data_IF_670857706112
#
_entry.id   IF_670857706112
#
_cell.length_a   1.000
_cell.length_b   1.000
_cell.length_c   1.000
_cell.angle_alpha   90.00
_cell.angle_beta   90.00
_cell.angle_gamma   90.00
#
_symmetry.space_group_name_H-M   'P 1'
#
loop_
_entity.id
_entity.type
_entity.pdbx_description
1 polymer ?
#
# COMPACT_ATOMS: atom_id res chain seq x y z
N UNK A 1 6.45 -23.86 5.88
CA UNK A 1 7.32 -22.59 5.37
C UNK A 1 7.71 -22.53 4.10
N UNK A 2 8.97 -23.42 4.78
CA UNK A 2 10.21 -23.44 3.73
C UNK A 2 9.65 -23.53 1.92
N UNK A 3 9.34 -22.72 1.28
CA UNK A 3 9.61 -22.78 -0.34
C UNK A 3 8.07 -22.31 -0.63
N UNK A 4 7.25 -21.28 0.11
CA UNK A 4 6.59 -20.87 -0.79
C UNK A 4 7.15 -19.71 -1.73
N UNK A 5 6.56 -19.74 -3.14
CA UNK A 5 6.92 -18.92 -4.23
C UNK A 5 6.68 -17.54 -3.89
N UNK A 6 7.11 -16.64 -3.86
CA UNK A 6 6.49 -15.59 -3.84
C UNK A 6 6.85 -14.34 -4.52
N UNK A 7 6.08 -14.01 -5.48
CA UNK A 7 6.32 -12.71 -6.14
C UNK A 7 6.05 -11.24 -5.80
N UNK A 8 6.52 -10.79 -5.55
CA UNK A 8 6.55 -9.22 -5.40
C UNK A 8 6.23 -8.11 -6.54
N UNK A 9 5.58 -7.65 -7.01
CA UNK A 9 5.51 -6.51 -8.40
C UNK A 9 5.29 -5.12 -7.67
N UNK A 10 6.64 -4.38 -7.83
CA UNK A 10 7.22 -2.75 -7.55
C UNK A 10 8.02 -3.24 -6.17
N UNK A 11 9.49 -2.71 -6.77
CA UNK A 11 10.64 -1.96 -5.93
C UNK A 11 10.43 -0.85 -5.40
N UNK A 12 9.15 -0.84 -5.05
CA UNK A 12 8.75 0.23 -3.96
C UNK A 12 9.14 0.47 -2.45
N UNK A 13 9.11 0.68 -1.53
CA UNK A 13 9.64 1.05 -0.19
C UNK A 13 8.54 -0.09 0.28
N UNK A 14 7.11 0.17 0.24
CA UNK A 14 6.37 -0.92 0.79
C UNK A 14 7.00 -2.09 0.39
N UNK A 15 7.22 -2.46 -0.98
CA UNK A 15 7.12 -3.84 -1.70
C UNK A 15 8.44 -4.54 -0.81
N UNK A 16 9.68 -3.68 -1.37
CA UNK A 16 10.79 -4.25 -0.35
C UNK A 16 11.04 -5.11 1.13
N UNK A 17 10.34 -3.66 1.88
CA UNK A 17 9.75 -4.11 3.17
C UNK A 17 9.29 -5.76 3.22
N UNK A 18 8.18 -5.89 2.12
CA UNK A 18 7.13 -7.14 2.86
C UNK A 18 8.29 -8.21 1.75
N UNK A 19 9.03 -7.68 0.85
CA UNK A 19 9.54 -8.35 0.54
C UNK A 19 10.56 -9.62 1.15
N UNK A 20 11.38 -8.46 1.64
CA UNK A 20 12.41 -8.85 2.85
C UNK A 20 12.16 -9.30 3.83
N UNK A 21 10.75 -9.04 4.40
CA UNK A 21 10.13 -10.16 5.88
C UNK A 21 9.87 -11.22 5.40
N UNK A 22 9.46 -11.58 4.18
CA UNK A 22 8.98 -12.48 3.49
C UNK A 22 10.59 -13.61 3.51
N UNK A 23 11.24 -13.12 2.74
CA UNK A 23 12.66 -13.80 2.56
C UNK A 23 13.07 -13.96 3.92
N UNK A 24 13.43 -13.22 4.89
CA UNK A 24 13.60 -13.41 6.25
C UNK A 24 13.03 -15.24 6.73
N UNK A 25 11.67 -15.29 6.56
CA UNK A 25 10.60 -16.06 7.05
C UNK A 25 11.05 -17.52 6.07
N UNK A 26 12.12 -17.20 5.25
CA UNK A 26 11.77 -18.28 4.45
C UNK A 26 11.24 -18.93 2.91
N UNK A 27 10.65 -17.75 3.01
CA UNK A 27 10.12 -17.52 1.27
C UNK A 27 11.13 -17.56 0.39
N UNK A 28 11.02 -18.56 -0.97
CA UNK A 28 11.64 -18.03 -1.81
C UNK A 28 10.95 -16.62 -2.82
N UNK A 29 11.40 -15.88 -2.69
CA UNK A 29 11.11 -14.45 -3.30
C UNK A 29 11.54 -13.94 -4.49
N UNK A 30 10.44 -12.95 -5.16
CA UNK A 30 11.27 -13.07 -6.44
C UNK A 30 10.88 -11.13 -6.25
N UNK A 31 11.73 -10.07 -6.26
CA UNK A 31 10.69 -8.34 -6.48
C UNK A 31 10.74 -8.33 -8.08
N UNK A 32 10.00 -7.83 -8.59
CA UNK A 32 10.14 -7.09 -9.96
C UNK A 32 10.29 -5.33 -9.82
N UNK A 33 11.08 -5.20 -10.58
CA UNK A 33 11.49 -3.63 -10.85
C UNK A 33 10.48 -3.35 -12.17
N UNK A 34 9.75 -2.65 -12.53
CA UNK A 34 9.19 -2.02 -13.23
C UNK A 34 9.92 -1.53 -13.83
N UNK A 35 10.93 -0.87 -14.05
CA UNK A 35 11.94 -0.65 -14.69
C UNK A 35 13.43 -1.27 -15.47
N UNK A 36 13.08 -2.55 -14.89
CA UNK A 36 13.68 -3.75 -15.85
C UNK A 36 12.78 -4.92 -16.36
N UNK A 37 13.19 -5.41 -17.35
CA UNK A 37 12.70 -6.64 -17.86
C UNK A 37 12.62 -7.77 -17.10
N UNK A 38 13.09 -8.24 -15.83
CA UNK A 38 13.53 -9.11 -14.78
C UNK A 38 12.83 -9.09 -13.55
N UNK A 39 13.14 -10.18 -12.65
CA UNK A 39 12.83 -10.36 -11.45
C UNK A 39 13.96 -10.97 -10.89
N UNK A 40 14.04 -10.00 -9.52
CA UNK A 40 15.74 -10.14 -8.71
C UNK A 40 14.97 -11.24 -7.45
N UNK A 41 15.56 -12.16 -7.49
CA UNK A 41 15.84 -13.33 -6.31
C UNK A 41 16.22 -12.20 -4.69
N UNK A 42 15.18 -12.27 -4.46
CA UNK A 42 15.84 -11.76 -2.82
C UNK A 42 15.85 -12.51 -1.24
N UNK A 43 17.37 -13.22 -1.48
CA UNK A 43 17.46 -14.26 -0.32
C UNK A 43 17.54 -13.61 1.36
N UNK A 44 17.68 -14.27 1.99
CA UNK A 44 16.93 -14.24 3.37
C UNK A 44 18.24 -13.13 3.95
N UNK A 45 19.46 -13.48 3.47
CA UNK A 45 20.62 -12.90 3.70
C UNK A 45 21.05 -11.44 2.68
N UNK A 46 20.39 -11.18 2.24
CA UNK A 46 20.66 -10.05 1.36
C UNK A 46 19.47 -9.69 2.15
N UNK A 47 18.20 -9.76 2.64
CA UNK A 47 17.04 -8.77 3.16
C UNK A 47 17.67 -8.66 4.70
N UNK A 48 18.40 -8.86 5.17
CA UNK A 48 18.98 -9.27 6.27
C UNK A 48 20.10 -7.67 6.48
N UNK A 49 20.69 -8.04 5.62
CA UNK A 49 22.01 -6.90 5.27
C UNK A 49 21.75 -5.66 4.52
N UNK A 50 20.78 -5.74 4.02
CA UNK A 50 20.39 -4.34 3.17
C UNK A 50 18.67 -4.09 3.19
N UNK A 51 18.58 -3.68 4.70
CA UNK A 51 17.12 -3.51 5.15
C UNK A 51 16.10 -2.25 4.55
N UNK A 52 17.12 -1.65 3.91
CA UNK A 52 15.81 -0.92 2.60
C UNK A 52 16.40 -0.99 1.24
N UNK A 53 15.46 -0.03 0.40
CA UNK A 53 15.31 0.18 -1.03
C UNK A 53 16.80 0.77 -1.31
N UNK A 54 17.33 1.71 -0.31
CA UNK A 54 18.54 2.73 -0.50
C UNK A 54 19.87 2.18 -0.36
N UNK A 55 19.67 1.14 1.29
CA UNK A 55 20.91 0.38 1.15
C UNK A 55 21.21 -0.31 -0.03
N UNK A 56 20.10 -1.16 -0.87
CA UNK A 56 20.58 -2.04 -1.83
C UNK A 56 20.91 -1.64 -2.82
N UNK A 57 20.54 -0.23 -3.31
CA UNK A 57 21.29 0.55 -4.29
C UNK A 57 22.72 0.97 -4.38
N UNK A 58 22.97 1.22 -2.79
CA UNK A 58 24.27 2.30 -2.74
C UNK A 58 25.19 1.30 -2.93
N UNK A 59 24.57 -0.36 -2.20
CA UNK A 59 26.52 -1.66 -1.73
C UNK A 59 26.32 -2.21 -4.19
N UNK A 60 25.31 -2.00 -4.35
CA UNK A 60 24.65 -3.03 -5.82
C UNK A 60 25.08 -4.18 -5.62
N UNK A 61 24.34 -4.77 -4.64
CA UNK A 61 25.18 -6.27 -4.37
C UNK A 61 24.61 -7.14 -5.67
N UNK A 62 25.47 -8.15 -5.96
CA UNK A 62 25.26 -9.49 -7.02
C UNK A 62 24.09 -10.14 -7.06
N UNK A 63 22.64 -9.90 -7.22
CA UNK A 63 21.75 -10.23 -7.16
C UNK A 63 21.71 -11.18 -8.71
N UNK A 64 20.61 -12.48 -8.42
CA UNK A 64 20.11 -13.60 -9.62
C UNK A 64 19.05 -12.95 -10.01
N UNK A 65 19.22 -13.56 -10.94
CA UNK A 65 18.01 -12.30 -12.15
C UNK A 65 16.90 -13.29 -12.67
N UNK A 66 15.67 -13.62 -13.09
CA UNK A 66 14.92 -14.47 -13.89
C UNK A 66 13.88 -13.54 -15.00
N UNK A 67 13.33 -13.66 -15.69
CA UNK A 67 12.46 -12.84 -16.87
C UNK A 67 11.28 -13.08 -15.88
N UNK A 68 10.53 -12.10 -15.90
CA UNK A 68 9.71 -11.70 -15.50
C UNK A 68 7.81 -12.84 -15.80
N UNK A 69 7.94 -13.06 -16.99
CA UNK A 69 7.22 -14.00 -17.46
C UNK A 69 7.20 -15.47 -16.63
N UNK A 70 8.55 -15.77 -16.63
CA UNK A 70 9.33 -16.99 -15.68
C UNK A 70 8.87 -17.04 -14.53
N UNK A 71 9.28 -15.91 -14.17
CA UNK A 71 8.87 -15.44 -12.53
C UNK A 71 7.59 -15.49 -11.85
N UNK A 72 6.57 -15.17 -12.44
CA UNK A 72 5.52 -15.12 -12.30
C UNK A 72 4.51 -16.38 -12.92
N UNK A 73 5.43 -16.73 -13.56
CA UNK A 73 4.41 -17.99 -14.03
C UNK A 73 4.69 -19.35 -12.59
N UNK A 74 5.37 -18.72 -11.91
CA UNK A 74 5.57 -20.26 -11.19
C UNK A 74 5.09 -19.40 -9.87
N UNK A 75 5.39 -18.14 -9.48
CA UNK A 75 4.41 -17.50 -8.31
C UNK A 75 2.99 -18.41 -7.89
N UNK A 76 3.25 -18.61 -6.72
CA UNK A 76 2.42 -18.96 -5.55
C UNK A 76 1.26 -17.59 -5.21
N UNK A 77 1.80 -17.19 -4.53
CA UNK A 77 1.37 -15.55 -4.20
C UNK A 77 2.31 -14.20 -4.95
N UNK A 78 1.40 -13.78 -5.54
CA UNK A 78 2.03 -12.38 -6.38
C UNK A 78 1.06 -10.84 -5.42
N UNK A 79 2.47 -10.28 -4.84
CA UNK A 79 2.04 -9.10 -3.84
C UNK A 79 1.99 -8.31 -5.26
N UNK A 80 0.73 -7.24 -5.41
CA UNK A 80 1.24 -6.09 -6.09
C UNK A 80 1.07 -5.13 -5.09
N UNK A 81 2.47 -4.31 -5.60
CA UNK A 81 3.06 -3.31 -4.45
C UNK A 81 3.59 -2.23 -5.55
N UNK A 82 2.62 -1.74 -6.57
CA UNK A 82 3.67 -1.02 -8.13
C UNK A 82 4.52 0.32 -7.55
N UNK A 83 5.10 0.45 -8.09
CA UNK A 83 5.70 2.40 -8.11
C UNK A 83 4.48 3.10 -8.65
N UNK A 84 3.43 3.66 -7.73
CA UNK A 84 2.81 4.76 -8.72
C UNK A 84 2.79 6.13 -8.04
N UNK A 85 2.83 7.19 -9.15
CA UNK A 85 2.69 8.11 -8.60
C UNK A 85 1.53 8.91 -7.86
N UNK A 86 1.14 8.88 -6.56
CA UNK A 86 0.46 9.09 -5.31
C UNK A 86 -0.36 10.53 -5.56
N UNK A 87 0.18 11.50 -6.84
CA UNK A 87 -0.30 12.55 -7.11
C UNK A 87 -0.27 12.63 -8.28
N UNK A 88 -1.46 13.10 -9.34
CA UNK A 88 -1.73 13.68 -10.25
C UNK A 88 -3.46 12.72 -10.90
N UNK A 89 -3.39 13.09 -11.95
CA UNK A 89 -4.44 12.56 -12.91
C UNK A 89 -4.76 11.30 -13.39
N UNK A 90 -5.02 10.54 -13.70
CA UNK A 90 -4.96 8.83 -14.27
C UNK A 90 -4.21 8.44 -13.57
N UNK A 91 -4.19 8.36 -11.84
CA UNK A 91 -3.38 7.41 -11.73
C UNK A 91 -4.13 5.27 -11.51
N UNK A 92 -5.46 5.99 -11.60
CA UNK A 92 -6.20 4.73 -11.84
C UNK A 92 -6.20 3.66 -12.91
N UNK A 93 -6.16 4.76 -13.89
CA UNK A 93 -5.22 4.18 -15.93
C UNK A 93 -4.27 3.44 -15.34
N UNK A 94 -3.08 4.11 -14.43
CA UNK A 94 -1.30 3.53 -14.14
C UNK A 94 -2.20 2.30 -13.20
N UNK A 95 -2.51 2.39 -12.65
CA UNK A 95 -2.92 0.96 -12.00
C UNK A 95 -3.56 -0.16 -12.71
N UNK A 96 -4.16 0.00 -13.06
CA UNK A 96 -4.58 -0.88 -13.90
C UNK A 96 -3.75 -1.17 -15.21
N UNK A 97 -3.15 -0.79 -15.62
CA UNK A 97 -1.99 -1.14 -17.08
C UNK A 97 -1.13 -1.90 -16.16
N UNK A 98 -0.52 -1.45 -15.60
CA UNK A 98 0.71 -2.32 -14.03
C UNK A 98 -0.12 -3.43 -13.88
N UNK A 99 -1.24 -3.48 -12.72
CA UNK A 99 -2.45 -4.90 -12.81
C UNK A 99 -2.27 -5.67 -13.69
N UNK A 100 -2.38 -5.45 -14.72
CA UNK A 100 -2.86 -6.03 -16.19
C UNK A 100 -1.63 -6.70 -16.46
N UNK A 101 0.04 -5.80 -16.50
CA UNK A 101 1.42 -6.29 -16.69
C UNK A 101 1.26 -7.59 -15.24
N UNK A 102 1.21 -7.16 -14.18
CA UNK A 102 1.70 -7.72 -13.36
C UNK A 102 1.00 -9.55 -13.23
N UNK A 103 -0.50 -9.41 -14.17
CA UNK A 103 -0.86 -10.60 -13.74
C UNK A 103 -0.96 -11.70 -15.11
N UNK A 104 -0.48 -11.13 -16.08
CA UNK A 104 -0.44 -11.95 -17.40
C UNK A 104 -0.10 -13.11 -17.69
N UNK A 105 0.79 -13.26 -16.64
CA UNK A 105 1.81 -14.99 -16.83
C UNK A 105 1.43 -15.55 -16.14
N UNK A 106 0.01 -15.61 -14.93
CA UNK A 106 0.01 -15.93 -13.73
C UNK A 106 -1.18 -17.60 -13.91
N UNK A 107 -0.42 -18.01 -13.52
CA UNK A 107 -0.57 -19.89 -13.68
C UNK A 107 -2.20 -19.94 -12.47
N UNK A 108 -3.08 -21.28 -12.89
CA UNK A 108 -3.78 -22.00 -11.78
C UNK A 108 -2.90 -22.17 -10.48
N UNK A 109 -3.97 -21.99 -9.55
CA UNK A 109 -3.75 -22.36 -8.18
C UNK A 109 -2.63 -20.84 -7.72
N UNK A 110 -2.77 -19.81 -8.45
CA UNK A 110 -1.89 -18.91 -7.96
C UNK A 110 -2.78 -17.90 -7.24
N UNK A 111 -2.12 -16.87 -6.54
CA UNK A 111 -3.03 -16.20 -5.33
C UNK A 111 -2.28 -14.40 -5.58
N UNK A 112 -3.45 -13.77 -5.82
CA UNK A 112 -3.09 -12.58 -6.15
C UNK A 112 -3.44 -11.38 -4.87
N UNK A 113 -2.82 -10.98 -4.30
CA UNK A 113 -2.54 -9.51 -3.35
C UNK A 113 -2.83 -8.51 -3.65
N UNK A 114 -4.06 -7.72 -3.32
CA UNK A 114 -3.70 -6.52 -4.22
C UNK A 114 -3.68 -5.48 -3.10
N UNK A 115 -2.76 -4.79 -3.02
CA UNK A 115 -2.33 -4.04 -1.84
C UNK A 115 -2.55 -2.61 -1.87
N UNK A 116 -2.84 -1.92 -3.01
CA UNK A 116 -3.41 -0.56 -2.94
C UNK A 116 -4.95 -0.42 -2.85
N UNK A 117 -5.34 1.07 -1.74
CA UNK A 117 -6.51 1.26 -1.65
C UNK A 117 -7.16 1.37 -2.83
N UNK A 118 -8.50 1.01 -2.78
CA UNK A 118 -9.44 0.53 -4.12
C UNK A 118 -10.68 1.59 -3.99
N UNK A 119 -11.23 2.10 -2.80
CA UNK A 119 -12.11 2.39 -2.24
C UNK A 119 -13.49 1.62 -2.29
N UNK A 120 -14.72 1.71 -2.54
CA UNK A 120 -15.55 0.98 -2.43
C UNK A 120 -16.01 0.28 -3.49
N UNK A 121 -15.85 -0.81 -3.84
CA UNK A 121 -16.54 -1.95 -4.62
C UNK A 121 -15.21 -1.61 -5.96
N UNK A 122 -14.13 -1.25 -5.85
CA UNK A 122 -12.49 -1.12 -6.83
C UNK A 122 -12.61 -2.36 -7.37
N UNK A 123 -12.00 -3.35 -5.64
CA UNK A 123 -12.21 -4.78 -5.42
C UNK A 123 -12.78 -5.63 -7.15
N UNK A 124 -13.99 -5.20 -7.21
CA UNK A 124 -14.74 -5.53 -8.17
C UNK A 124 -14.38 -5.53 -9.69
N UNK A 125 -13.64 -4.32 -9.97
CA UNK A 125 -12.98 -3.74 -11.40
C UNK A 125 -11.53 -4.93 -11.15
N UNK A 126 -11.03 -4.48 -10.33
CA UNK A 126 -9.83 -5.58 -10.00
C UNK A 126 -10.17 -6.83 -10.49
N UNK A 127 -10.84 -7.99 -9.65
CA UNK A 127 -11.15 -9.26 -10.21
C UNK A 127 -11.59 -9.22 -11.65
N UNK A 128 -12.23 -8.39 -12.19
CA UNK A 128 -12.77 -8.41 -13.47
C UNK A 128 -12.03 -8.54 -14.32
N UNK A 129 -11.06 -7.59 -13.82
CA UNK A 129 -9.75 -7.42 -15.00
C UNK A 129 -8.80 -8.98 -14.87
N UNK A 130 -8.72 -9.46 -13.56
CA UNK A 130 -8.00 -10.46 -13.61
C UNK A 130 -8.74 -11.72 -14.02
N UNK A 131 -9.68 -11.74 -14.22
CA UNK A 131 -10.62 -13.14 -14.80
C UNK A 131 -10.46 -12.43 -16.38
N UNK A 132 -10.54 -11.42 -16.66
CA UNK A 132 -10.67 -11.26 -18.13
C UNK A 132 -9.47 -11.87 -18.52
N UNK A 133 -8.09 -10.69 -17.92
CA UNK A 133 -6.21 -11.11 -18.34
C UNK A 133 -5.94 -12.70 -18.66
N UNK A 134 -6.22 -13.22 -17.78
CA UNK A 134 -6.05 -14.18 -17.36
C UNK A 134 -6.86 -15.90 -17.84
N UNK A 135 -7.94 -15.54 -17.91
CA UNK A 135 -8.72 -16.68 -18.31
C UNK A 135 -9.54 -17.13 -17.17
N UNK A 136 -8.48 -16.44 -15.90
CA UNK A 136 -9.28 -17.82 -14.56
C UNK A 136 -10.22 -17.20 -13.74
N UNK A 137 -11.12 -17.95 -13.40
CA UNK A 137 -12.36 -17.89 -12.69
C UNK A 137 -11.52 -17.41 -10.68
N UNK A 138 -12.00 -16.42 -10.47
CA UNK A 138 -11.49 -15.96 -8.82
C UNK A 138 -12.53 -16.51 -8.20
N UNK A 139 -12.06 -17.19 -6.56
CA UNK A 139 -12.53 -18.09 -6.20
C UNK A 139 -12.75 -19.48 -6.71
N UNK A 140 -12.23 -19.90 -7.68
CA UNK A 140 -12.07 -21.52 -8.44
C UNK A 140 -11.07 -22.01 -8.82
N UNK A 141 -10.20 -21.17 -9.58
CA UNK A 141 -8.89 -21.90 -9.81
C UNK A 141 -7.67 -20.38 -9.99
N UNK A 142 -8.01 -18.98 -9.54
CA UNK A 142 -7.37 -18.07 -9.04
C UNK A 142 -7.66 -17.40 -7.74
N UNK A 143 -7.39 -17.45 -6.50
CA UNK A 143 -7.62 -16.73 -5.17
C UNK A 143 -7.30 -15.37 -5.43
N UNK A 144 -8.04 -14.58 -4.74
CA UNK A 144 -8.10 -13.26 -4.60
C UNK A 144 -7.76 -12.35 -2.95
N UNK A 145 -6.85 -11.78 -2.75
CA UNK A 145 -7.15 -11.02 -1.35
C UNK A 145 -7.06 -9.50 -1.61
N UNK A 146 -7.84 -8.95 -0.59
CA UNK A 146 -7.24 -7.17 -0.49
C UNK A 146 -6.60 -7.07 0.90
N UNK A 147 -5.17 -6.26 0.81
CA UNK A 147 -4.23 -6.11 1.90
C UNK A 147 -3.81 -4.94 1.61
N UNK A 148 -4.41 -3.22 1.87
CA UNK A 148 -3.87 -2.36 1.33
C UNK A 148 -2.93 -1.51 2.52
N UNK A 149 -1.57 -1.75 2.36
CA UNK A 149 -0.27 -1.28 2.59
C UNK A 149 -0.12 -0.02 2.98
N UNK A 150 -1.06 0.16 4.26
CA UNK A 150 -0.24 1.27 4.68
C UNK A 150 0.36 1.56 5.92
N UNK A 151 0.52 1.11 7.00
CA UNK A 151 1.49 1.02 7.84
C UNK A 151 1.57 -0.68 8.38
N UNK A 152 2.90 -1.32 8.22
CA UNK A 152 2.93 -2.35 8.23
C UNK A 152 2.96 -2.89 10.45
N UNK A 153 2.85 -1.28 10.50
CA UNK A 153 2.65 -1.91 12.53
C UNK A 153 1.46 -1.65 12.77
N UNK A 154 0.41 -1.68 11.62
CA UNK A 154 -1.31 -0.99 12.16
C UNK A 154 -1.47 -2.51 12.42
N UNK A 155 -2.33 -2.65 13.78
CA UNK A 155 -3.23 -3.81 13.92
C UNK A 155 -4.51 -3.83 14.75
N UNK A 156 -5.44 -4.82 14.43
CA UNK A 156 -5.10 -5.69 13.87
C UNK A 156 -5.23 -5.78 12.21
N UNK A 157 -4.59 -6.71 11.27
CA UNK A 157 -4.27 -6.76 9.89
C UNK A 157 -6.01 -7.36 9.63
N UNK A 158 -6.43 -6.51 8.70
CA UNK A 158 -7.68 -7.00 8.24
C UNK A 158 -7.38 -7.62 6.45
N UNK A 159 -7.76 -8.60 6.39
CA UNK A 159 -7.37 -9.34 5.34
C UNK A 159 -8.55 -9.98 4.15
N UNK A 160 -9.29 -9.10 3.46
CA UNK A 160 -10.29 -9.10 2.61
C UNK A 160 -9.37 -10.63 1.85
N UNK A 161 -10.91 -11.83 1.65
CA UNK A 161 -11.01 -12.95 0.60
C UNK A 161 -11.95 -13.12 -0.05
N UNK A 162 -12.01 -13.46 -1.11
CA UNK A 162 -13.37 -13.39 -2.03
C UNK A 162 -14.24 -14.68 -0.89
N UNK A 163 -14.03 -15.08 0.26
CA UNK A 163 -15.03 -16.33 0.26
C UNK A 163 -14.89 -15.70 2.02
N UNK A 164 -13.87 -15.03 2.40
CA UNK A 164 -13.65 -14.45 3.91
C UNK A 164 -12.95 -16.11 4.63
N UNK A 165 -12.55 -16.52 3.80
CA UNK A 165 -12.10 -17.90 4.50
C UNK A 165 -10.09 -17.73 4.31
N UNK A 166 -9.51 -17.81 5.76
CA UNK A 166 -8.15 -17.70 5.68
C UNK A 166 -7.68 -18.71 4.87
N UNK A 167 -6.44 -18.25 4.51
CA UNK A 167 -5.07 -18.70 3.76
C UNK A 167 -4.14 -18.94 4.84
N UNK A 168 -3.70 -19.92 5.21
CA UNK A 168 -2.90 -20.37 6.38
C UNK A 168 -1.73 -19.95 6.00
N UNK A 169 -1.52 -19.85 4.86
CA UNK A 169 0.14 -19.75 4.15
C UNK A 169 0.62 -18.29 3.94
N UNK A 170 -0.68 -17.74 3.57
CA UNK A 170 -0.29 -16.00 3.49
C UNK A 170 -0.46 -15.68 4.60
N UNK A 171 -1.25 -15.77 5.96
CA UNK A 171 -1.43 -15.80 7.24
C UNK A 171 0.02 -15.55 7.56
N UNK A 172 0.73 -16.99 8.02
CA UNK A 172 2.26 -17.08 8.11
C UNK A 172 3.07 -15.90 7.28
N UNK A 173 2.89 -15.99 6.40
CA UNK A 173 3.66 -14.57 5.24
C UNK A 173 3.39 -13.30 6.14
N UNK A 174 2.87 -13.14 6.30
CA UNK A 174 2.31 -11.69 6.42
C UNK A 174 2.49 -11.10 8.30
N UNK A 175 2.20 -11.86 8.73
CA UNK A 175 2.81 -11.43 10.19
C UNK A 175 3.32 -12.43 10.81
N UNK A 176 4.00 -12.42 12.12
CA UNK A 176 4.71 -13.00 12.96
C UNK A 176 3.83 -13.69 14.06
N UNK A 177 2.68 -13.03 14.60
CA UNK A 177 1.72 -13.50 15.64
C UNK A 177 0.06 -13.30 14.58
N UNK A 178 -0.35 -14.74 15.18
CA UNK A 178 -1.40 -15.13 14.62
C UNK A 178 -2.88 -13.82 15.00
N UNK A 179 -2.33 -13.74 16.07
CA UNK A 179 -4.05 -12.74 17.10
C UNK A 179 -4.22 -11.59 16.40
N UNK A 180 -3.63 -11.28 15.54
CA UNK A 180 -3.57 -9.84 15.08
C UNK A 180 -4.14 -9.69 13.46
N UNK A 181 -4.97 -10.83 13.00
CA UNK A 181 -4.99 -11.11 11.91
C UNK A 181 -6.75 -11.39 11.83
N UNK A 182 -7.61 -10.69 10.54
CA UNK A 182 -8.68 -11.11 10.63
C UNK A 182 -9.14 -11.49 9.01
N UNK A 183 -9.47 -12.09 8.84
CA UNK A 183 -10.22 -12.46 6.81
C UNK A 183 -11.04 -12.40 7.48
N UNK A 184 -11.28 -11.32 6.27
CA UNK A 184 -12.99 -10.92 6.13
C UNK A 184 -13.63 -11.31 4.60
N UNK A 185 -14.76 -10.92 4.26
CA UNK A 185 -15.30 -10.65 2.55
C UNK A 185 -14.26 -9.57 1.99
N UNK A 186 -13.99 -9.51 1.18
CA UNK A 186 -13.62 -8.19 0.44
C UNK A 186 -14.30 -7.19 0.82
N UNK A 187 -15.50 -6.86 0.59
CA UNK A 187 -16.48 -5.63 0.72
C UNK A 187 -16.15 -5.17 2.13
N UNK A 188 -16.46 -6.26 2.66
CA UNK A 188 -16.56 -5.65 4.79
C UNK A 188 -15.21 -5.59 4.89
N UNK A 189 -13.65 -5.91 3.82
CA UNK A 189 -12.38 -5.27 4.25
C UNK A 189 -12.17 -3.99 3.43
N UNK A 190 -12.92 -3.08 2.31
CA UNK A 190 -13.03 -2.00 2.03
C UNK A 190 -13.61 -0.77 2.82
N UNK A 191 -14.89 -1.72 3.77
CA UNK A 191 -15.47 -0.48 4.74
C UNK A 191 -14.63 -0.61 5.70
N UNK A 192 -13.81 -1.60 6.60
CA UNK A 192 -13.10 -1.44 7.65
C UNK A 192 -11.60 -0.63 7.26
N UNK A 193 -11.65 -0.58 5.67
CA UNK A 193 -10.49 0.50 5.48
C UNK A 193 -10.67 1.90 5.05
N UNK A 194 -12.16 1.94 4.82
CA UNK A 194 -12.47 3.28 4.74
C UNK A 194 -12.86 3.91 6.33
N UNK A 195 -13.43 3.29 6.90
CA UNK A 195 -13.24 3.40 8.86
C UNK A 195 -11.85 4.35 9.32
N UNK A 196 -10.74 3.06 8.98
CA UNK A 196 -9.85 3.44 9.54
C UNK A 196 -9.38 4.54 9.12
N UNK A 197 -8.99 4.82 8.00
CA UNK A 197 -8.43 6.26 6.91
C UNK A 197 -9.78 7.30 7.33
N UNK A 198 -10.99 7.34 7.17
CA UNK A 198 -11.83 8.17 7.88
C UNK A 198 -11.29 8.63 9.43
N UNK A 199 -11.12 7.54 10.22
CA UNK A 199 -11.02 7.88 11.57
C UNK A 199 -9.49 8.64 11.77
N UNK A 200 -8.89 8.24 11.29
CA UNK A 200 -7.23 8.90 11.18
C UNK A 200 -7.40 10.25 10.98
N UNK A 201 -7.55 10.33 9.42
CA UNK A 201 -7.41 11.51 8.48
C UNK A 201 -8.13 12.76 8.93
N UNK A 202 -9.34 12.44 9.14
CA UNK A 202 -10.88 13.40 9.49
C UNK A 202 -10.28 14.18 10.66
N UNK A 203 -9.72 13.37 12.01
CA UNK A 203 -8.97 13.63 12.87
C UNK A 203 -7.81 14.72 13.09
N UNK A 204 -6.90 14.19 12.33
CA UNK A 204 -5.91 14.64 11.93
C UNK A 204 -6.50 16.19 11.45
N UNK A 205 -6.94 16.23 10.37
CA UNK A 205 -7.65 17.66 9.61
C UNK A 205 -7.89 18.69 11.07
N UNK A 206 -9.13 17.57 11.29
CA UNK A 206 -9.51 18.68 12.95
C UNK A 206 -8.72 19.24 13.66
N UNK A 207 -7.43 18.35 13.79
CA UNK A 207 -6.28 19.34 14.63
C UNK A 207 -5.59 20.34 13.99
N UNK A 208 -5.24 20.19 12.58
CA UNK A 208 -4.38 20.80 11.55
C UNK A 208 -5.13 22.33 11.38
N UNK A 209 -6.30 22.47 11.47
CA UNK A 209 -7.34 23.28 11.29
C UNK A 209 -7.67 23.77 12.47
N UNK A 210 -7.59 23.51 13.74
CA UNK A 210 -7.54 24.24 15.00
C UNK A 210 -7.00 24.79 15.75
N UNK A 211 -5.30 23.79 15.04
CA UNK A 211 -4.37 24.93 15.39
C UNK A 211 -3.94 25.73 14.66
N UNK A 212 -4.18 25.62 13.44
CA UNK A 212 -4.62 27.25 12.69
C UNK A 212 -5.16 28.17 13.28
N UNK A 213 -5.95 28.48 13.81
CA UNK A 213 -6.32 29.56 14.78
C UNK A 213 -6.16 29.77 16.39
N UNK A 214 -5.28 28.66 16.75
CA UNK A 214 -5.10 28.83 17.94
C UNK A 214 -3.27 28.58 17.83
N UNK A 215 -2.75 29.71 16.61
CA UNK A 215 -1.34 29.75 16.77
C UNK A 215 -0.82 29.76 18.00
N UNK A 216 -0.59 30.99 18.92
CA UNK A 216 -0.12 31.40 20.21
C UNK A 216 -0.44 30.79 21.17
N UNK A 217 -1.67 29.90 21.08
CA UNK A 217 -2.27 29.40 22.40
C UNK A 217 -1.82 27.50 22.89
N UNK A 218 -1.60 27.07 22.03
CA UNK A 218 -1.45 26.04 22.02
C UNK A 218 0.21 25.19 21.39
N UNK A 219 0.69 25.49 22.98
CA UNK A 219 2.03 24.98 23.04
C UNK A 219 2.70 23.43 22.14
N UNK A 220 4.03 22.60 22.24
CA UNK A 220 4.19 21.80 22.07
C UNK A 220 3.90 21.07 22.85
N UNK A 221 4.03 20.79 24.40
CA UNK A 221 3.60 20.72 25.06
C UNK A 221 1.83 20.22 25.80
N UNK A 222 1.12 21.09 25.13
CA UNK A 222 0.21 20.49 25.35
C UNK A 222 0.13 19.29 24.48
N UNK A 223 0.31 19.45 23.05
CA UNK A 223 0.16 18.45 22.56
C UNK A 223 0.59 17.81 22.42
N UNK A 224 1.99 17.07 23.17
CA UNK A 224 2.77 15.90 23.55
C UNK A 224 1.73 15.01 24.79
N UNK A 225 1.14 15.83 25.29
CA UNK A 225 -0.08 15.13 26.53
C UNK A 225 -1.34 14.42 26.14
N UNK A 226 -1.59 15.15 25.07
CA UNK A 226 -2.77 14.38 24.21
C UNK A 226 -2.63 12.88 23.66
N UNK A 227 -3.28 12.25 23.14
CA UNK A 227 -3.12 10.58 22.70
C UNK A 227 -3.07 11.40 21.27
N UNK A 228 -2.49 12.16 20.53
CA UNK A 228 -2.40 12.70 19.20
C UNK A 228 -1.14 10.95 18.54
N UNK A 229 -1.52 10.51 17.62
CA UNK A 229 -0.48 9.40 17.08
C UNK A 229 0.18 10.59 16.03
N UNK A 230 1.66 9.99 16.37
CA UNK A 230 2.37 10.51 15.19
C UNK A 230 2.35 10.53 14.09
N UNK A 231 2.21 11.41 13.22
CA UNK A 231 1.74 11.29 11.37
C UNK A 231 2.94 11.87 10.88
N UNK A 232 3.84 11.16 10.08
CA UNK A 232 4.90 11.27 9.12
C UNK A 232 4.12 11.88 8.06
N UNK A 233 5.21 12.53 7.17
CA UNK A 233 4.92 13.32 5.76
C UNK A 233 4.36 12.37 4.84
N UNK A 234 5.08 10.67 4.87
CA UNK A 234 4.65 9.81 3.94
C UNK A 234 3.41 9.53 4.33
N UNK A 235 2.92 9.33 5.65
CA UNK A 235 1.92 8.71 5.70
C UNK A 235 0.30 9.65 5.31
N UNK A 236 1.35 11.06 5.46
CA UNK A 236 0.11 11.97 4.75
C UNK A 236 -0.18 12.12 3.16
N UNK A 237 1.04 11.91 2.54
CA UNK A 237 0.96 11.73 1.28
C UNK A 237 0.04 10.08 0.41
N UNK A 238 -0.22 9.20 1.59
CA UNK A 238 -0.77 7.82 1.23
C UNK A 238 -1.71 8.06 1.67
N UNK A 239 -2.34 8.70 3.04
CA UNK A 239 -3.41 8.85 3.08
C UNK A 239 -4.52 10.30 2.71
N UNK A 240 -3.91 10.81 1.49
CA UNK A 240 -4.61 11.83 0.58
C UNK A 240 -4.83 11.19 -0.32
N UNK A 241 -4.16 10.29 -1.34
CA UNK A 241 -4.34 9.10 -1.74
C UNK A 241 -5.23 7.94 -1.85
N UNK A 242 -5.40 7.86 -0.56
CA UNK A 242 -6.58 7.05 0.17
C UNK A 242 -7.44 7.36 0.21
N UNK A 243 -8.18 8.48 0.78
CA UNK A 243 -9.26 9.67 0.71
C UNK A 243 -9.27 9.68 -0.69
N UNK A 244 -8.65 10.03 -1.72
CA UNK A 244 -9.18 10.56 -2.75
C UNK A 244 -9.48 9.09 -3.75
N UNK A 245 -8.64 7.86 -3.25
CA UNK A 245 -9.58 6.39 -3.81
C UNK A 245 -11.27 6.46 -3.28
N UNK A 246 -11.42 6.57 -1.77
CA UNK A 246 -12.62 6.30 -1.70
C UNK A 246 -13.72 7.40 -1.74
N UNK A 247 -13.42 9.03 -2.49
CA UNK A 247 -13.64 9.91 -2.64
C UNK A 247 -14.24 9.33 -4.16
N UNK A 248 -13.76 8.80 -4.87
CA UNK A 248 -13.77 8.56 -6.40
C UNK A 248 -14.76 7.20 -6.11
N UNK A 249 -15.15 6.87 -5.46
CA UNK A 249 -16.06 6.05 -5.30
C UNK A 249 -17.60 6.20 -5.30
N UNK A 250 -17.70 7.43 -5.21
CA UNK A 250 -19.25 7.49 -4.70
C UNK A 250 -19.66 8.39 -6.21
N UNK A 251 -20.67 8.32 -6.45
CA UNK A 251 -21.71 9.45 -7.65
C UNK A 251 -22.26 10.24 -6.85
N UNK A 252 -22.62 11.22 -7.12
CA UNK A 252 -22.92 12.77 -6.41
C UNK A 252 -22.79 13.04 -5.06
N UNK A 253 -23.61 13.83 -4.45
CA UNK A 253 -22.89 14.98 -3.30
C UNK A 253 -24.21 13.48 -1.81
N UNK A 254 -23.06 13.22 -1.10
CA UNK A 254 -23.74 12.56 0.69
C UNK A 254 -22.87 13.13 1.71
N UNK A 255 -23.17 13.03 2.86
CA UNK A 255 -22.47 13.26 3.77
C UNK A 255 -20.85 13.48 4.27
N UNK A 256 -20.46 12.04 3.83
CA UNK A 256 -19.37 10.95 3.58
C UNK A 256 -18.86 11.66 2.32
N UNK A 257 -19.15 12.37 1.35
CA UNK A 257 -18.41 13.54 0.39
C UNK A 257 -18.03 14.90 1.22
N UNK A 258 -18.98 15.05 2.06
CA UNK A 258 -18.20 16.27 2.69
C UNK A 258 -17.37 15.81 3.41
N UNK A 259 -17.18 15.36 4.23
CA UNK A 259 -16.44 14.52 5.33
C UNK A 259 -14.97 14.38 4.31
N UNK A 260 -15.01 13.59 3.53
CA UNK A 260 -13.78 13.35 2.59
C UNK A 260 -13.24 14.57 2.16
N UNK A 261 -13.99 15.04 0.92
CA UNK A 261 -13.52 16.36 1.04
C UNK A 261 -12.71 17.57 1.63
N UNK A 262 -13.60 17.67 2.90
CA UNK A 262 -12.86 18.18 3.98
C UNK A 262 -11.75 18.20 4.63
N UNK A 263 -11.47 16.67 5.01
CA UNK A 263 -10.12 16.41 5.46
C UNK A 263 -9.29 16.31 3.87
N UNK A 264 -9.61 16.06 2.66
CA UNK A 264 -8.54 16.69 1.59
C UNK A 264 -7.84 17.83 1.41
N UNK A 265 -9.02 18.67 1.61
CA UNK A 265 -8.91 19.76 1.48
C UNK A 265 -8.03 20.49 2.95
N UNK A 266 -8.37 20.16 3.98
CA UNK A 266 -7.48 20.52 4.87
C UNK A 266 -5.92 20.40 4.72
N UNK A 267 -6.02 18.75 4.62
CA UNK A 267 -4.47 18.02 4.62
C UNK A 267 -3.57 18.92 3.49
N UNK A 268 -3.92 18.79 2.16
CA UNK A 268 -3.67 19.16 1.23
C UNK A 268 -3.24 20.87 1.02
N UNK A 269 -4.25 21.66 2.04
CA UNK A 269 -3.71 22.85 2.42
C UNK A 269 -2.91 23.21 3.33
N UNK A 270 -2.44 22.60 4.35
CA UNK A 270 -1.60 21.88 5.45
C UNK A 270 -0.18 21.65 4.35
N UNK A 271 0.22 20.67 4.00
CA UNK A 271 1.45 20.34 3.13
C UNK A 271 1.65 21.70 1.66
N UNK A 272 0.80 22.55 1.05
CA UNK A 272 1.04 24.14 0.68
C UNK A 272 1.57 24.48 1.51
N UNK A 273 1.17 24.66 3.00
CA UNK A 273 1.72 25.93 3.51
C UNK A 273 3.13 25.54 3.81
N UNK A 274 3.47 24.56 4.32
CA UNK A 274 4.60 24.19 4.91
C UNK A 274 5.77 23.94 3.01
N UNK A 275 5.09 23.58 2.38
CA UNK A 275 5.86 23.50 1.64
C UNK A 275 6.77 25.52 0.93
N UNK A 276 5.24 26.37 1.09
CA UNK A 276 5.66 27.30 0.79
C UNK A 276 6.64 28.34 1.94
N UNK A 277 6.30 27.83 3.25
CA UNK A 277 7.68 28.22 4.74
C UNK A 277 9.12 27.95 4.16
N UNK A 278 9.25 25.95 3.96
CA UNK A 278 10.35 25.61 3.62
C UNK A 278 10.95 26.56 2.22
N UNK A 279 10.23 26.81 1.72
CA UNK A 279 10.88 27.54 0.17
C UNK A 279 10.94 29.05 0.93
N UNK A 280 10.26 29.70 1.45
CA UNK A 280 10.56 31.10 1.99
C UNK A 280 12.09 30.84 2.85
N UNK A 281 12.34 30.05 3.42
CA UNK A 281 13.36 30.08 4.63
C UNK A 281 14.36 29.60 3.86
N UNK A 282 14.28 28.80 2.61
CA UNK A 282 15.30 28.59 2.35
C UNK A 282 16.37 30.07 0.95
N UNK A 283 15.27 30.98 0.48
CA UNK A 283 15.00 32.02 0.05
C UNK A 283 15.53 32.99 1.06
N UNK A 284 15.25 33.04 2.39
CA UNK A 284 16.21 34.31 3.57
C UNK A 284 17.71 33.19 3.65
N UNK A 285 17.66 32.32 3.34
CA UNK A 285 19.35 31.86 3.94
C UNK A 285 20.12 31.58 2.42
N UNK A 286 19.56 32.56 1.62
CA UNK A 286 20.29 31.97 -0.04
C UNK A 286 21.06 30.53 -0.17
N UNK A 287 20.03 29.37 0.07
CA UNK A 287 20.01 28.40 -0.12
C UNK A 287 18.93 27.91 -1.49
N UNK A 288 19.33 27.08 -2.31
CA UNK A 288 18.88 26.65 -3.55
C UNK A 288 18.12 25.07 -3.18
#
# INVERSE_FOLDING_TARGET
MAGAKVVVYGLSTEGYALASQMAIKGADVYIIDESTPSAISLKAEIAKTYPNVSSLKEDEPLLAMEPIDVAVSKAQYLFFTPRIRKTGQDVKTEIHSKFKDAITSLKKNSSVIFTLPTGFGGNNENISLLEHVTGLQAGKNISYFYYPLEDLNQQPKIIGSFNGKEDLVLSDLLTTNKKEKKFVGISSSEHFHAIDILSRFSGLCSILEVCKYAQDEITKKDLSSSNFQEIFLDNMINGLFDLKSLGSSFEGSNSLMYLINGSVKGIDGYMKRLIDEIRGTLKKNDLK
#
